data_IF_155600347204
#
_entry.id   IF_155600347204
#
_cell.length_a   1.000
_cell.length_b   1.000
_cell.length_c   1.000
_cell.angle_alpha   90.00
_cell.angle_beta   90.00
_cell.angle_gamma   90.00
#
_symmetry.space_group_name_H-M   'P 1'
#
loop_
_entity.id
_entity.type
_entity.pdbx_description
1 polymer ?
#
# COMPACT_ATOMS: atom_id res chain seq x y z
N UNK A 1 -15.84 7.40 -9.26
CA UNK A 1 -15.65 6.18 -8.39
C UNK A 1 -16.22 4.82 -9.10
N UNK A 2 -14.90 4.14 -8.69
CA UNK A 2 -15.13 2.52 -8.96
C UNK A 2 -15.14 1.56 -7.75
N UNK A 3 -15.26 0.26 -8.27
CA UNK A 3 -15.92 -0.94 -6.70
C UNK A 3 -15.77 -2.05 -7.21
N UNK A 4 -14.34 -2.80 -6.77
CA UNK A 4 -14.58 -4.16 -7.20
C UNK A 4 -14.65 -5.00 -5.96
N UNK A 5 -15.47 -6.25 -6.38
CA UNK A 5 -15.80 -6.94 -4.65
C UNK A 5 -15.33 -8.45 -5.51
N UNK A 6 -14.42 -9.38 -4.58
CA UNK A 6 -13.63 -10.52 -4.92
C UNK A 6 -13.32 -11.24 -3.45
N UNK A 7 -14.33 -12.44 -3.25
CA UNK A 7 -13.85 -12.77 -2.11
C UNK A 7 -14.13 -12.58 -0.95
N UNK A 8 -14.86 -11.88 -1.06
CA UNK A 8 -15.40 -10.96 0.24
C UNK A 8 -14.42 -9.72 0.41
N UNK A 9 -13.46 -9.36 -0.29
CA UNK A 9 -12.55 -8.23 -0.31
C UNK A 9 -12.94 -7.41 -1.12
N UNK A 10 -13.27 -6.00 -0.66
CA UNK A 10 -13.78 -4.97 -1.08
C UNK A 10 -12.84 -4.03 -1.52
N UNK A 11 -12.74 -3.47 -2.97
CA UNK A 11 -11.51 -2.12 -3.65
C UNK A 11 -12.45 -1.32 -4.04
N UNK A 12 -12.32 0.15 -3.40
CA UNK A 12 -12.99 0.99 -3.92
C UNK A 12 -12.12 1.92 -4.23
N UNK A 13 -12.35 2.70 -5.42
CA UNK A 13 -11.32 3.42 -6.20
C UNK A 13 -12.22 5.16 -5.82
N UNK A 14 -10.99 6.05 -5.44
CA UNK A 14 -11.97 7.45 -5.00
C UNK A 14 -10.62 8.36 -5.96
N UNK A 15 -11.17 8.35 -7.25
CA UNK A 15 -10.48 9.55 -8.05
C UNK A 15 -11.14 10.09 -8.36
N UNK A 16 -10.04 11.89 -7.87
CA UNK A 16 -10.78 13.36 -8.29
C UNK A 16 -11.34 13.76 -6.79
N UNK A 17 -12.09 15.11 -6.73
CA UNK A 17 -12.19 15.47 -5.79
C UNK A 17 -12.68 15.00 -4.57
N UNK A 18 -12.49 15.46 -3.38
CA UNK A 18 -13.36 14.76 -2.28
C UNK A 18 -14.00 15.62 -1.87
N UNK A 19 -15.41 15.09 -1.82
CA UNK A 19 -16.67 16.26 -1.51
C UNK A 19 -17.50 15.13 -0.64
N UNK A 20 -18.75 15.83 0.06
CA UNK A 20 -19.73 15.10 0.19
C UNK A 20 -20.28 13.91 0.15
N UNK A 21 -20.70 14.26 -1.33
CA UNK A 21 -20.70 13.12 -2.52
C UNK A 21 -19.85 11.91 -2.58
N UNK A 22 -18.85 12.13 -2.65
CA UNK A 22 -17.97 10.91 -2.61
C UNK A 22 -17.73 10.28 -1.07
N UNK A 23 -17.82 10.85 0.04
CA UNK A 23 -18.49 10.46 1.72
C UNK A 23 -19.71 9.16 1.40
N UNK A 24 -20.50 10.01 0.74
CA UNK A 24 -22.13 9.10 0.21
C UNK A 24 -21.78 7.81 -0.43
N UNK A 25 -20.67 7.60 -1.40
CA UNK A 25 -20.79 6.88 -2.48
C UNK A 25 -19.81 5.83 -1.93
N UNK A 26 -18.55 6.12 -0.83
CA UNK A 26 -17.71 5.30 -0.68
C UNK A 26 -18.81 4.56 0.69
N UNK A 27 -19.73 5.37 1.50
CA UNK A 27 -20.06 4.39 2.61
C UNK A 27 -21.24 3.51 1.98
N UNK A 28 -22.31 3.85 0.82
CA UNK A 28 -22.78 2.90 0.14
C UNK A 28 -22.01 1.54 -0.53
N UNK A 29 -20.67 1.73 -1.20
CA UNK A 29 -19.79 0.64 -1.80
C UNK A 29 -19.14 0.08 -0.31
N UNK A 30 -19.26 0.31 0.79
CA UNK A 30 -19.16 -0.28 2.47
C UNK A 30 -19.81 -1.52 2.32
N UNK A 31 -21.33 -0.98 1.81
CA UNK A 31 -22.30 -1.82 2.25
C UNK A 31 -21.97 -3.19 1.79
N UNK A 32 -22.60 -4.75 2.45
CA UNK A 32 -23.45 -4.26 3.80
C UNK A 32 -22.03 -4.60 4.88
N UNK A 33 -22.53 -3.72 6.04
CA UNK A 33 -21.93 -3.73 6.73
C UNK A 33 -21.18 -4.57 7.70
N UNK A 34 -21.47 -5.42 7.29
CA UNK A 34 -20.98 -7.18 8.16
C UNK A 34 -19.37 -7.29 7.68
N UNK A 35 -18.87 -6.37 6.57
CA UNK A 35 -17.78 -6.29 5.61
C UNK A 35 -16.91 -5.48 6.13
N UNK A 36 -15.34 -5.98 7.45
CA UNK A 36 -14.76 -5.32 7.96
C UNK A 36 -13.52 -4.69 7.33
N UNK A 37 -13.42 -5.45 6.35
CA UNK A 37 -11.72 -5.21 5.64
C UNK A 37 -11.93 -5.04 4.44
N UNK A 38 -11.43 -4.26 4.11
CA UNK A 38 -11.16 -3.85 2.29
C UNK A 38 -10.14 -2.86 2.13
N UNK A 39 -10.05 -2.06 1.05
CA UNK A 39 -9.10 -1.04 0.83
C UNK A 39 -9.47 -0.19 -0.04
N UNK A 40 -9.43 1.16 0.38
CA UNK A 40 -9.77 2.32 -0.31
C UNK A 40 -8.34 2.89 -1.05
N UNK A 41 -8.70 2.68 -2.47
CA UNK A 41 -7.42 3.12 -3.50
C UNK A 41 -7.49 4.77 -3.59
N UNK A 42 -6.78 5.64 -3.55
CA UNK A 42 -7.04 7.44 -3.61
C UNK A 42 -5.90 7.41 -4.99
N UNK A 43 -6.81 8.67 -5.53
CA UNK A 43 -5.85 9.18 -6.77
C UNK A 43 -6.89 10.98 -6.85
N UNK A 44 -6.62 11.66 -5.59
CA UNK A 44 -6.99 12.92 -5.70
C UNK A 44 -6.25 13.80 -5.39
N UNK A 45 -5.84 15.03 -6.06
CA UNK A 45 -5.41 16.17 -6.15
C UNK A 45 -5.88 17.30 -4.79
N UNK A 46 -6.90 16.78 -4.01
CA UNK A 46 -7.52 17.14 -3.29
C UNK A 46 -9.10 17.53 -3.26
N UNK A 47 -9.44 18.27 -1.67
CA UNK A 47 -10.87 18.56 -1.72
C UNK A 47 -11.42 19.52 -0.96
N UNK A 48 -12.40 19.23 0.16
CA UNK A 48 -13.12 20.03 1.28
C UNK A 48 -12.56 19.44 2.73
N UNK A 49 -11.93 20.36 3.18
CA UNK A 49 -11.21 19.48 4.14
C UNK A 49 -12.09 18.43 5.37
N UNK A 50 -13.88 18.80 5.78
CA UNK A 50 -14.25 18.36 6.15
C UNK A 50 -14.69 17.02 5.57
N UNK A 51 -15.14 16.89 4.21
CA UNK A 51 -15.30 16.20 3.94
C UNK A 51 -14.22 14.60 3.61
N UNK A 52 -12.96 15.13 3.91
CA UNK A 52 -12.03 14.10 3.68
C UNK A 52 -11.76 13.77 5.19
N UNK A 53 -12.32 14.40 6.23
CA UNK A 53 -12.01 13.97 7.66
C UNK A 53 -13.19 13.04 7.54
N UNK A 54 -14.42 13.34 7.35
CA UNK A 54 -15.84 12.20 7.57
C UNK A 54 -15.17 10.62 6.76
N UNK A 55 -14.40 11.28 5.65
CA UNK A 55 -13.76 10.05 4.48
C UNK A 55 -13.43 9.35 5.18
N UNK A 56 -12.00 9.96 5.83
CA UNK A 56 -11.07 9.00 6.64
C UNK A 56 -11.83 8.46 8.00
N UNK A 57 -12.52 9.32 8.99
CA UNK A 57 -13.22 8.51 9.99
C UNK A 57 -14.48 7.45 9.43
N UNK A 58 -15.01 7.66 8.08
CA UNK A 58 -15.95 6.49 7.80
C UNK A 58 -14.36 4.87 7.34
N UNK A 59 -13.95 5.50 6.94
CA UNK A 59 -12.83 4.14 6.93
C UNK A 59 -12.11 3.79 7.72
N UNK A 60 -11.96 4.42 8.49
CA UNK A 60 -11.39 3.72 10.13
C UNK A 60 -12.42 2.74 10.97
N UNK A 61 -13.75 3.51 10.88
CA UNK A 61 -14.76 2.29 11.42
C UNK A 61 -14.92 1.09 10.90
N UNK A 62 -14.88 1.18 9.46
CA UNK A 62 -15.17 -0.11 8.79
C UNK A 62 -13.96 -1.31 8.81
N UNK A 63 -12.70 -0.50 9.02
CA UNK A 63 -11.58 -1.06 9.24
C UNK A 63 -10.87 -0.91 7.96
N UNK A 64 -11.24 -0.18 6.45
CA UNK A 64 -10.86 -0.37 5.59
C UNK A 64 -8.70 0.16 5.55
N UNK A 65 -8.27 -0.30 5.26
CA UNK A 65 -6.97 -0.35 4.41
C UNK A 65 -7.20 1.44 3.52
N UNK A 66 -6.14 1.55 3.47
CA UNK A 66 -5.56 2.77 2.42
C UNK A 66 -4.64 2.66 1.06
N UNK A 67 -4.76 2.85 0.50
CA UNK A 67 -3.49 3.05 -0.63
C UNK A 67 -3.35 4.21 -1.72
N UNK A 68 -2.99 5.13 -2.41
CA UNK A 68 -2.63 5.84 -3.10
C UNK A 68 -1.95 5.08 -4.54
N UNK A 69 -2.45 5.21 -5.34
CA UNK A 69 -2.82 4.96 -6.94
C UNK A 69 -3.65 5.12 -7.85
N UNK A 70 -3.57 4.77 -8.73
CA UNK A 70 -4.93 5.19 -10.13
C UNK A 70 -4.80 3.89 -11.01
N UNK A 71 -6.09 3.80 -11.35
CA UNK A 71 -6.32 2.75 -11.93
C UNK A 71 -5.81 2.97 -13.19
N UNK A 72 -4.98 2.33 -14.31
CA UNK A 72 -4.80 2.41 -15.68
C UNK A 72 -5.66 2.65 -16.37
N UNK A 73 -5.63 3.05 -17.75
CA UNK A 73 -6.62 3.60 -18.64
C UNK A 73 -7.72 2.08 -19.01
N UNK A 74 -7.09 1.17 -18.95
CA UNK A 74 -7.94 -0.19 -19.33
C UNK A 74 -8.07 -0.74 -18.04
N UNK A 75 -7.92 -0.44 -17.06
CA UNK A 75 -8.39 -0.58 -15.87
C UNK A 75 -8.70 -2.11 -14.97
N UNK A 76 -6.67 -2.23 -15.51
CA UNK A 76 -6.52 -3.92 -15.39
C UNK A 76 -5.55 -3.65 -14.24
N UNK A 77 -4.21 -2.61 -14.01
CA UNK A 77 -3.89 -2.46 -13.22
C UNK A 77 -3.70 -1.13 -11.90
N UNK A 78 -3.32 -1.36 -10.62
CA UNK A 78 -2.75 0.33 -10.04
C UNK A 78 -1.83 0.90 -10.65
N UNK A 79 -1.27 1.68 -11.45
CA UNK A 79 -0.55 2.84 -11.67
C UNK A 79 -0.03 3.75 -10.23
N UNK A 80 1.15 4.52 -10.39
CA UNK A 80 1.19 5.94 -9.67
C UNK A 80 -0.13 6.54 -10.04
N UNK A 81 -0.30 7.01 -8.77
CA UNK A 81 -1.26 7.99 -8.33
C UNK A 81 -1.02 9.35 -7.08
N UNK A 82 -2.02 9.99 -7.11
CA UNK A 82 -1.52 11.20 -6.89
C UNK A 82 -2.04 11.12 -5.22
N UNK A 83 -2.10 12.10 -4.38
CA UNK A 83 -2.80 12.00 -2.48
C UNK A 83 -2.66 13.73 -2.46
N UNK A 84 -2.97 14.82 -2.71
CA UNK A 84 -2.58 16.26 -2.09
C UNK A 84 -4.26 16.85 -1.64
N UNK A 85 -3.60 18.08 -0.97
CA UNK A 85 -3.98 18.86 -0.03
C UNK A 85 -4.99 17.64 1.19
N UNK A 86 -6.45 17.87 0.24
CA UNK A 86 -7.17 17.15 1.58
C UNK A 86 -7.11 15.82 1.46
N UNK A 87 -6.59 15.28 0.64
CA UNK A 87 -6.58 13.79 0.20
C UNK A 87 -5.40 12.50 1.39
N UNK A 88 -4.52 13.51 2.05
CA UNK A 88 -3.98 12.63 2.95
C UNK A 88 -4.58 13.11 4.11
N UNK A 89 -5.56 13.78 4.69
CA UNK A 89 -6.73 14.08 5.43
C UNK A 89 -7.22 12.52 5.88
N UNK A 90 -8.66 12.02 4.35
CA UNK A 90 -8.96 11.08 4.29
C UNK A 90 -8.13 9.82 4.42
N UNK A 91 -6.94 9.62 3.43
CA UNK A 91 -5.65 8.68 3.18
C UNK A 91 -5.77 7.86 4.93
N UNK A 92 -5.35 8.86 5.88
CA UNK A 92 -4.94 8.60 7.67
C UNK A 92 -5.72 7.80 8.19
N UNK A 93 -6.80 7.93 7.63
CA UNK A 93 -8.29 7.22 7.95
C UNK A 93 -8.33 5.68 8.29
N UNK A 94 -7.17 5.31 7.49
CA UNK A 94 -6.89 3.68 7.43
C UNK A 94 -6.59 3.06 7.97
N UNK A 95 -7.43 1.77 8.71
CA UNK A 95 -6.57 1.06 9.70
C UNK A 95 -5.06 0.45 9.30
N UNK A 96 -5.09 0.12 8.06
CA UNK A 96 -3.76 0.46 7.64
C UNK A 96 -3.57 1.26 6.33
N UNK A 97 -2.11 1.80 5.88
CA UNK A 97 -1.81 2.83 5.31
C UNK A 97 -1.06 2.83 4.52
N UNK A 98 -1.06 2.10 3.38
CA UNK A 98 -0.09 1.48 2.62
C UNK A 98 0.04 3.11 1.53
N UNK A 99 1.39 3.26 2.20
CA UNK A 99 2.61 3.93 0.99
C UNK A 99 3.66 3.98 0.22
N UNK A 100 3.30 2.83 -1.14
CA UNK A 100 4.64 2.59 -1.81
C UNK A 100 4.79 3.84 -2.78
N UNK A 101 6.31 4.31 -2.38
CA UNK A 101 7.00 5.01 -3.36
C UNK A 101 6.90 4.45 -4.93
N UNK A 102 6.46 3.55 -5.13
CA UNK A 102 6.45 3.01 -6.64
C UNK A 102 4.81 3.51 -7.37
N UNK A 103 3.56 3.31 -6.93
CA UNK A 103 2.15 3.70 -6.76
C UNK A 103 1.98 4.87 -5.50
N UNK A 104 2.27 5.59 -5.32
CA UNK A 104 1.91 7.01 -4.79
C UNK A 104 2.58 8.20 -4.59
N UNK A 105 2.29 9.51 -4.48
CA UNK A 105 2.73 10.32 -4.24
C UNK A 105 1.60 11.24 -3.22
N UNK A 106 2.21 11.53 -1.97
CA UNK A 106 1.71 12.25 -1.00
C UNK A 106 2.11 13.65 -0.84
N UNK A 107 1.23 14.83 -0.69
CA UNK A 107 1.67 16.03 -0.88
C UNK A 107 0.56 16.99 0.07
N UNK A 108 1.39 18.06 0.62
CA UNK A 108 0.21 18.77 2.16
C UNK A 108 0.43 19.56 1.30
N UNK A 109 -0.38 21.24 2.12
CA UNK A 109 -0.09 22.17 2.04
C UNK A 109 -1.31 22.80 3.05
N UNK A 110 -0.99 24.06 3.58
CA UNK A 110 -2.19 24.53 4.20
C UNK A 110 -3.09 24.30 4.06
N UNK A 111 -4.73 24.25 4.86
CA UNK A 111 -5.89 24.70 4.41
C UNK A 111 -6.67 26.09 4.29
N UNK A 112 -7.54 26.42 3.25
CA UNK A 112 -7.67 27.94 3.55
C UNK A 112 -9.05 27.44 3.23
N UNK A 113 -9.79 29.25 3.04
CA UNK A 113 -11.20 29.35 2.94
C UNK A 113 -11.01 29.76 1.34
N UNK A 114 -11.76 29.10 0.55
CA UNK A 114 -12.04 29.98 -1.00
C UNK A 114 -13.64 29.85 -0.82
N UNK A 115 -13.42 31.76 -0.41
CA UNK A 115 -14.45 33.05 -0.53
C UNK A 115 -13.84 33.79 -1.83
N UNK A 116 -14.04 33.74 -2.87
CA UNK A 116 -14.38 34.72 -3.79
C UNK A 116 -12.98 35.00 -4.57
N UNK A 117 -12.40 34.44 -4.16
CA UNK A 117 -10.93 34.85 -4.95
C UNK A 117 -10.40 36.14 -3.84
N UNK A 118 -10.58 35.51 -2.77
CA UNK A 118 -9.23 35.99 -2.05
C UNK A 118 -8.98 34.71 -0.78
N UNK A 119 -7.72 35.01 -0.34
CA UNK A 119 -7.16 34.19 0.84
C UNK A 119 -7.99 34.86 2.31
N UNK A 120 -9.47 34.26 2.35
CA UNK A 120 -9.70 34.58 3.36
C UNK A 120 -9.05 34.18 4.92
N UNK A 121 -8.95 34.88 5.26
CA UNK A 121 -8.07 34.91 6.65
C UNK A 121 -8.76 35.44 7.92
N UNK A 122 -10.11 34.53 7.61
CA UNK A 122 -11.06 34.38 8.99
C UNK A 122 -10.53 33.92 10.02
N UNK A 123 -9.36 34.23 10.84
CA UNK A 123 -8.53 33.63 11.85
C UNK A 123 -9.21 32.49 12.63
N UNK A 124 -10.48 32.83 13.19
CA UNK A 124 -11.47 31.88 13.95
C UNK A 124 -11.73 30.92 13.27
N UNK A 125 -12.52 30.98 12.02
CA UNK A 125 -12.77 29.58 11.44
C UNK A 125 -11.78 28.91 11.14
N UNK A 126 -10.50 29.63 10.55
CA UNK A 126 -9.10 28.57 10.74
C UNK A 126 -8.56 28.13 11.69
N UNK A 127 -8.89 28.93 12.79
CA UNK A 127 -8.25 28.34 14.09
C UNK A 127 -9.11 27.34 14.53
N UNK A 128 -10.15 27.12 14.43
CA UNK A 128 -11.46 26.24 14.54
C UNK A 128 -10.96 24.99 13.95
N UNK A 129 -10.78 25.10 12.45
CA UNK A 129 -10.59 24.22 11.54
C UNK A 129 -9.28 23.38 12.02
N UNK A 130 -8.09 24.26 12.22
CA UNK A 130 -6.76 23.76 13.07
C UNK A 130 -6.31 23.08 13.58
N UNK A 131 -7.35 23.29 15.29
CA UNK A 131 -7.57 22.60 15.91
C UNK A 131 -8.65 21.05 15.82
N UNK A 132 -9.36 20.95 15.23
CA UNK A 132 -10.17 20.41 14.60
C UNK A 132 -9.42 18.91 14.40
N UNK A 133 -8.42 19.34 12.92
CA UNK A 133 -7.55 19.03 12.33
C UNK A 133 -6.96 18.45 13.15
N UNK A 134 -6.07 19.05 13.69
CA UNK A 134 -5.22 18.32 14.95
C UNK A 134 -5.45 16.85 15.67
N UNK A 135 -6.78 17.09 16.21
CA UNK A 135 -7.78 16.31 17.00
C UNK A 135 -7.88 15.05 16.09
N UNK A 136 -8.19 15.29 14.87
CA UNK A 136 -8.73 14.52 13.66
C UNK A 136 -7.38 13.11 13.44
N UNK A 137 -5.76 14.11 13.28
CA UNK A 137 -4.90 13.63 12.65
C UNK A 137 -4.49 13.07 14.55
N UNK A 138 -4.58 13.32 15.59
CA UNK A 138 -4.09 12.68 16.89
C UNK A 138 -4.87 11.52 16.86
N UNK A 139 -6.31 11.46 16.62
CA UNK A 139 -6.95 9.78 16.93
C UNK A 139 -7.05 8.90 15.69
N UNK A 140 -6.07 9.20 14.37
CA UNK A 140 -5.93 8.77 13.70
C UNK A 140 -4.56 7.83 13.72
N UNK A 141 -3.37 8.18 15.38
CA UNK A 141 -2.54 7.56 15.52
C UNK A 141 -1.46 8.23 14.19
N UNK A 142 -1.78 9.65 13.79
CA UNK A 142 -0.54 10.15 13.49
C UNK A 142 -0.10 11.57 14.29
N UNK A 143 1.47 11.44 13.81
CA UNK A 143 2.11 12.40 14.64
C UNK A 143 1.83 13.39 14.33
N UNK A 144 2.30 14.54 15.44
CA UNK A 144 2.13 16.08 15.46
C UNK A 144 2.78 16.92 14.31
N UNK A 145 3.76 16.21 14.17
CA UNK A 145 4.77 16.73 13.00
C UNK A 145 4.30 16.71 11.76
N UNK A 146 3.22 16.29 11.48
CA UNK A 146 2.25 16.38 9.99
C UNK A 146 1.28 17.39 9.75
N UNK A 147 0.94 17.74 11.13
CA UNK A 147 -0.25 18.36 11.29
C UNK A 147 0.67 20.05 11.57
N UNK A 148 1.91 20.18 11.69
CA UNK A 148 3.35 21.18 11.67
C UNK A 148 3.72 21.02 10.08
N UNK A 149 4.16 20.12 9.52
CA UNK A 149 4.42 20.42 7.94
C UNK A 149 2.95 21.10 7.11
N UNK A 150 1.46 20.62 7.73
CA UNK A 150 0.52 20.89 7.12
C UNK A 150 0.64 22.26 7.24
N UNK A 151 0.36 23.05 8.44
CA UNK A 151 0.05 24.41 8.24
C UNK A 151 1.26 25.34 8.07
N UNK A 152 2.77 24.81 7.96
CA UNK A 152 3.87 25.17 7.51
C UNK A 152 3.77 25.63 6.03
N UNK A 153 3.21 24.91 5.30
CA UNK A 153 2.89 24.54 3.91
C UNK A 153 2.81 25.77 3.46
N UNK A 154 2.74 26.64 2.86
CA UNK A 154 1.90 27.38 1.92
C UNK A 154 0.94 27.24 1.11
N UNK A 155 -0.51 27.62 0.85
CA UNK A 155 -1.43 27.32 0.27
C UNK A 155 -1.37 27.31 -1.26
N UNK A 156 0.16 27.88 -1.86
CA UNK A 156 0.17 28.32 -2.91
C UNK A 156 0.97 27.15 -3.66
N UNK A 157 1.75 26.19 -2.63
CA UNK A 157 2.43 24.65 -3.18
C UNK A 157 2.01 23.99 -2.21
N UNK A 158 2.69 22.71 -3.15
CA UNK A 158 1.92 21.27 -2.12
C UNK A 158 3.54 20.82 -2.04
N UNK A 159 4.34 20.60 -0.45
CA UNK A 159 5.24 19.74 -0.28
C UNK A 159 4.87 18.30 -0.10
N UNK A 160 5.65 17.92 -0.99
CA UNK A 160 6.33 16.36 -0.59
C UNK A 160 6.43 15.83 0.56
N UNK A 161 5.47 14.83 1.14
CA UNK A 161 5.74 13.97 2.43
C UNK A 161 7.02 13.00 1.78
N UNK A 162 7.96 13.29 2.28
CA UNK A 162 9.04 12.12 1.95
C UNK A 162 8.61 10.54 2.75
N UNK A 163 9.06 9.55 2.33
CA UNK A 163 9.51 8.49 2.59
C UNK A 163 9.15 8.30 4.02
N UNK A 164 10.67 9.08 4.91
CA UNK A 164 10.95 8.67 5.87
C UNK A 164 10.33 9.34 7.27
N UNK A 165 10.26 10.56 6.67
CA UNK A 165 8.73 11.34 7.43
C UNK A 165 7.30 10.50 7.49
N UNK A 166 7.08 9.89 6.51
CA UNK A 166 6.10 9.14 6.35
C UNK A 166 6.19 8.03 7.56
N UNK A 167 7.26 7.42 7.47
CA UNK A 167 7.38 6.50 8.83
C UNK A 167 7.09 7.22 10.47
N UNK A 168 8.39 8.00 10.36
CA UNK A 168 8.37 8.77 11.68
C UNK A 168 7.32 9.49 11.80
N UNK A 169 6.09 10.02 10.99
CA UNK A 169 5.01 10.41 11.83
C UNK A 169 4.05 9.39 11.35
N UNK A 170 3.63 7.95 11.91
CA UNK A 170 2.67 7.20 11.51
C UNK A 170 2.10 7.53 10.27
N UNK A 171 2.41 8.50 9.07
CA UNK A 171 1.71 8.34 7.91
C UNK A 171 1.21 7.32 7.10
N UNK A 172 2.32 6.05 6.97
CA UNK A 172 2.24 5.00 6.67
C UNK A 172 2.23 4.21 8.06
N UNK A 173 1.48 2.78 7.98
CA UNK A 173 1.30 2.18 8.97
C UNK A 173 2.06 1.36 8.36
N UNK A 174 3.45 0.61 9.56
CA UNK A 174 4.39 -0.37 9.45
C UNK A 174 5.93 0.63 8.60
N UNK A 175 7.22 0.29 10.05
CA UNK A 175 8.29 0.28 9.54
C UNK A 175 8.79 -0.86 8.21
N UNK A 176 8.85 -0.47 7.46
CA UNK A 176 9.39 -2.07 7.09
C UNK A 176 10.93 -2.11 7.37
N UNK A 177 10.66 -3.26 8.48
CA UNK A 177 11.72 -3.93 8.73
C UNK A 177 12.74 -5.66 8.31
N UNK A 178 13.73 -5.19 7.51
CA UNK A 178 13.76 -6.26 6.21
C UNK A 178 14.80 -6.84 7.31
N UNK A 179 15.46 -8.63 6.78
CA UNK A 179 15.97 -9.39 7.54
C UNK A 179 16.75 -10.14 6.50
N UNK A 180 17.53 -10.25 5.83
CA UNK A 180 18.21 -11.49 4.70
C UNK A 180 18.79 -12.58 5.44
N UNK A 181 18.92 -13.91 5.27
CA UNK A 181 20.04 -14.52 6.08
C UNK A 181 19.92 -15.89 5.21
N UNK A 182 21.06 -16.40 5.00
CA UNK A 182 21.10 -17.79 4.52
C UNK A 182 21.11 -18.62 4.98
N UNK A 183 20.24 -19.52 4.95
CA UNK A 183 19.38 -20.95 5.36
C UNK A 183 20.77 -22.21 5.19
N UNK A 184 20.98 -22.61 6.02
CA UNK A 184 21.65 -24.01 5.89
C UNK A 184 21.52 -24.81 4.89
N UNK A 185 19.82 -24.95 4.49
CA UNK A 185 20.12 -25.52 3.21
C UNK A 185 20.68 -24.99 2.03
N UNK A 186 20.87 -23.63 2.11
CA UNK A 186 21.66 -22.92 0.82
C UNK A 186 20.77 -22.23 0.14
N UNK A 187 19.65 -21.98 0.96
CA UNK A 187 18.44 -20.84 0.43
C UNK A 187 18.51 -19.64 1.17
N UNK A 188 18.69 -18.07 0.32
CA UNK A 188 18.17 -17.25 0.98
C UNK A 188 16.92 -16.43 1.56
N UNK A 189 16.77 -16.31 2.55
CA UNK A 189 15.68 -15.96 3.34
C UNK A 189 15.52 -14.53 3.79
N UNK A 190 14.35 -13.69 3.36
CA UNK A 190 14.11 -12.68 3.35
C UNK A 190 12.99 -12.81 4.56
N UNK A 191 12.85 -11.93 5.32
CA UNK A 191 11.54 -11.81 6.20
C UNK A 191 11.37 -9.95 6.22
N UNK A 192 10.41 -9.93 6.06
CA UNK A 192 9.75 -8.58 6.81
C UNK A 192 8.76 -8.35 7.46
N UNK A 193 8.54 -7.83 8.41
CA UNK A 193 6.97 -6.99 9.30
C UNK A 193 6.73 -5.97 8.95
N UNK A 194 5.66 -5.58 8.30
CA UNK A 194 4.84 -4.55 8.00
C UNK A 194 3.44 -4.41 9.31
N UNK A 195 2.81 -2.84 9.15
CA UNK A 195 2.05 -2.79 9.69
C UNK A 195 0.62 -3.76 9.30
N UNK A 196 1.32 -4.09 7.65
CA UNK A 196 -0.34 -4.74 7.05
C UNK A 196 0.10 -6.52 7.08
N UNK A 197 1.11 -6.92 8.07
CA UNK A 197 1.36 -7.86 8.11
C UNK A 197 2.77 -8.64 7.89
N UNK A 198 2.84 -9.84 8.06
CA UNK A 198 4.14 -10.44 7.93
C UNK A 198 4.24 -10.84 6.85
N UNK A 199 5.79 -10.85 5.71
CA UNK A 199 6.26 -11.22 5.06
C UNK A 199 7.21 -11.93 4.85
N UNK A 200 7.10 -12.87 4.26
CA UNK A 200 8.85 -13.68 4.08
C UNK A 200 8.86 -13.83 2.96
N UNK A 201 10.43 -13.77 1.86
CA UNK A 201 10.83 -14.50 0.38
C UNK A 201 11.74 -15.16 0.99
N UNK A 202 11.98 -16.49 0.39
CA UNK A 202 12.91 -17.50 0.21
C UNK A 202 12.94 -17.32 -1.23
N UNK A 203 14.34 -17.32 -1.62
CA UNK A 203 15.06 -17.86 -3.15
C UNK A 203 15.98 -18.97 -2.72
N UNK A 204 15.14 -20.53 -3.72
CA UNK A 204 15.63 -21.71 -3.19
C UNK A 204 16.32 -22.50 -4.57
N UNK A 205 16.73 -23.13 -4.82
CA UNK A 205 16.95 -24.07 -5.70
C UNK A 205 16.17 -25.59 -5.05
N UNK A 206 15.16 -25.77 -6.83
CA UNK A 206 14.53 -26.74 -6.03
C UNK A 206 14.65 -27.51 -7.52
N UNK A 207 15.11 -29.16 -7.93
CA UNK A 207 14.98 -30.10 -8.50
C UNK A 207 16.30 -29.82 -9.82
N UNK A 208 17.13 -28.24 -9.28
CA UNK A 208 18.38 -27.79 -10.23
C UNK A 208 17.43 -26.10 -11.12
N UNK A 209 16.04 -25.92 -10.26
CA UNK A 209 15.71 -24.41 -11.08
C UNK A 209 15.40 -23.58 -9.83
N UNK A 210 15.89 -22.43 -10.68
CA UNK A 210 15.15 -21.24 -9.23
C UNK A 210 13.89 -21.64 -9.12
N UNK A 211 13.81 -21.14 -7.33
CA UNK A 211 12.02 -21.64 -6.87
C UNK A 211 11.99 -19.90 -6.22
N UNK A 212 11.04 -19.34 -6.23
CA UNK A 212 10.65 -18.29 -5.37
C UNK A 212 9.66 -18.70 -3.74
N UNK A 213 9.70 -18.50 -2.71
CA UNK A 213 8.26 -18.74 -1.94
C UNK A 213 8.10 -17.86 -1.24
N UNK A 214 6.84 -17.27 -1.31
CA UNK A 214 6.41 -15.93 -0.66
C UNK A 214 5.44 -16.05 0.18
N UNK A 215 5.66 -16.05 1.70
CA UNK A 215 4.70 -16.12 2.49
C UNK A 215 4.20 -14.95 2.95
N UNK A 216 3.00 -14.89 3.54
CA UNK A 216 2.40 -13.59 3.95
C UNK A 216 1.24 -14.26 5.30
N UNK A 217 1.68 -13.06 6.13
CA UNK A 217 0.15 -12.54 7.07
C UNK A 217 -0.49 -11.41 6.86
N UNK A 218 -1.36 -11.75 5.88
CA UNK A 218 -2.43 -10.02 5.45
C UNK A 218 -2.65 -9.87 6.91
N UNK A 219 -3.25 -8.58 7.15
CA UNK A 219 -4.33 -8.34 8.14
C UNK A 219 -5.79 -8.75 8.04
N UNK A 220 -6.14 -9.27 6.74
CA UNK A 220 -7.11 -9.57 6.26
C UNK A 220 -7.11 -11.21 6.12
N UNK A 221 -8.56 -11.97 6.00
CA UNK A 221 -8.03 -13.53 5.74
C UNK A 221 -7.25 -14.15 4.86
N UNK A 222 -6.13 -14.72 5.33
CA UNK A 222 -5.29 -15.24 4.36
C UNK A 222 -5.76 -15.77 2.93
N UNK A 223 -6.68 -17.06 3.37
CA UNK A 223 -7.54 -17.53 1.97
C UNK A 223 -8.04 -16.37 0.94
N UNK A 224 -8.00 -15.22 1.07
CA UNK A 224 -8.87 -14.35 0.24
C UNK A 224 -7.83 -14.34 -0.99
N UNK A 225 -6.26 -14.48 -0.27
CA UNK A 225 -5.19 -14.12 -1.21
C UNK A 225 -5.63 -15.57 -2.43
N UNK A 226 -6.00 -16.82 -2.04
CA UNK A 226 -6.85 -17.83 -3.00
C UNK A 226 -7.32 -17.09 -4.20
N UNK A 227 -7.94 -16.19 -3.78
CA UNK A 227 -8.97 -15.79 -5.06
C UNK A 227 -8.56 -15.16 -6.14
N UNK A 228 -6.52 -14.70 -6.10
CA UNK A 228 -6.10 -14.00 -7.37
C UNK A 228 -5.60 -15.16 -8.20
N UNK A 229 -5.54 -15.06 -9.49
CA UNK A 229 -5.57 -15.92 -10.67
C UNK A 229 -3.69 -15.60 -11.43
N UNK A 230 -3.64 -14.34 -11.16
CA UNK A 230 -2.32 -13.54 -12.22
C UNK A 230 -1.42 -13.59 -10.73
N UNK A 231 0.23 -14.74 -11.11
CA UNK A 231 1.03 -14.33 -10.03
C UNK A 231 2.17 -13.92 -10.65
N UNK A 232 3.25 -13.09 -10.19
CA UNK A 232 3.94 -12.14 -10.31
C UNK A 232 4.89 -11.85 -9.25
N UNK A 233 6.52 -12.40 -9.55
CA UNK A 233 7.49 -11.63 -8.63
C UNK A 233 8.07 -10.12 -8.94
N UNK A 234 7.91 -9.09 -8.17
CA UNK A 234 7.76 -7.96 -8.09
C UNK A 234 9.22 -7.50 -7.86
N UNK A 235 10.04 -6.80 -9.06
CA UNK A 235 11.59 -7.09 -8.94
C UNK A 235 11.64 -5.01 -8.95
N UNK A 236 11.87 -4.05 -8.05
CA UNK A 236 12.14 -2.50 -8.11
C UNK A 236 10.05 -2.43 -8.54
N UNK A 237 10.06 -1.66 -9.80
CA UNK A 237 8.66 -1.58 -10.53
C UNK A 237 8.00 -2.76 -11.42
N UNK A 238 9.28 -3.55 -11.81
CA UNK A 238 8.63 -4.85 -13.12
C UNK A 238 8.22 -5.58 -12.66
N UNK A 239 7.10 -6.43 -13.06
CA UNK A 239 6.62 -7.49 -12.79
C UNK A 239 6.91 -9.09 -13.89
N UNK A 240 7.65 -9.66 -13.30
CA UNK A 240 7.61 -11.17 -14.04
C UNK A 240 7.51 -12.44 -13.79
N UNK A 241 6.43 -12.80 -14.71
CA UNK A 241 5.60 -13.95 -14.49
C UNK A 241 6.09 -15.22 -13.86
N UNK A 242 5.57 -15.67 -12.81
CA UNK A 242 6.09 -17.29 -12.48
C UNK A 242 5.44 -18.12 -13.01
N UNK A 243 6.35 -19.59 -12.85
CA UNK A 243 5.79 -20.65 -13.35
C UNK A 243 5.78 -21.40 -12.30
N UNK A 244 4.45 -22.48 -12.05
CA UNK A 244 3.64 -23.21 -11.21
C UNK A 244 3.48 -22.68 -10.39
N UNK A 245 2.73 -21.79 -10.00
CA UNK A 245 2.32 -21.45 -8.73
C UNK A 245 1.55 -22.42 -7.36
N UNK A 246 1.94 -22.75 -6.71
CA UNK A 246 1.21 -23.97 -5.68
C UNK A 246 1.41 -23.15 -4.33
N UNK A 247 -0.27 -22.75 -3.97
CA UNK A 247 -0.48 -22.19 -2.93
C UNK A 247 -0.80 -23.21 -1.37
N UNK A 248 -0.32 -22.84 0.03
CA UNK A 248 -0.32 -23.63 1.11
C UNK A 248 -0.79 -22.89 1.98
N UNK A 249 -1.31 -23.04 3.05
CA UNK A 249 -2.46 -21.88 4.01
C UNK A 249 -2.60 -23.01 5.39
N UNK A 250 -1.20 -22.26 6.20
CA UNK A 250 -1.24 -22.70 7.67
C UNK A 250 -1.94 -22.14 8.65
N UNK A 251 -3.04 -22.86 9.04
CA UNK A 251 -4.16 -21.96 9.72
C UNK A 251 -3.32 -21.85 11.42
N UNK A 252 -2.70 -22.53 11.67
CA UNK A 252 -2.38 -22.28 13.25
C UNK A 252 -1.22 -20.78 13.21
N UNK A 253 -0.52 -20.97 12.05
CA UNK A 253 0.44 -19.64 12.57
C UNK A 253 0.14 -18.69 11.60
N UNK A 254 -1.04 -18.63 10.53
CA UNK A 254 -2.11 -17.98 9.62
C UNK A 254 -1.51 -17.57 8.65
N UNK A 255 -0.36 -17.97 8.31
CA UNK A 255 0.57 -17.68 7.06
C UNK A 255 0.05 -18.34 5.63
N UNK A 256 -0.32 -18.09 4.55
CA UNK A 256 -0.40 -18.70 3.04
C UNK A 256 1.14 -18.50 2.61
N UNK A 257 1.04 -19.33 2.13
CA UNK A 257 2.37 -19.74 1.48
C UNK A 257 2.41 -19.84 -0.22
N UNK A 258 2.75 -18.58 -0.84
CA UNK A 258 2.86 -19.35 -2.53
C UNK A 258 4.21 -19.61 -3.22
N UNK A 259 4.19 -20.88 -3.14
CA UNK A 259 5.44 -21.09 -4.01
C UNK A 259 5.58 -21.30 -5.64
N UNK A 260 6.50 -20.72 -5.85
CA UNK A 260 6.52 -20.32 -7.60
C UNK A 260 8.05 -20.88 -8.08
N UNK A 261 8.29 -21.65 -9.53
CA UNK A 261 9.44 -21.45 -10.20
C UNK A 261 9.44 -19.56 -10.76
N UNK A 262 11.13 -19.48 -10.68
CA UNK A 262 10.85 -18.39 -11.91
C UNK A 262 11.98 -18.42 -12.59
N UNK A 263 11.51 -17.06 -13.42
CA UNK A 263 12.31 -16.92 -14.49
C UNK A 263 13.82 -16.21 -14.53
N UNK A 264 14.73 -16.89 -15.58
CA UNK A 264 16.04 -16.54 -15.82
C UNK A 264 16.12 -14.97 -15.59
N UNK A 265 15.25 -13.95 -16.13
CA UNK A 265 15.19 -13.06 -16.03
C UNK A 265 14.37 -12.49 -14.98
N UNK A 266 13.93 -13.05 -14.17
CA UNK A 266 13.11 -12.59 -13.10
C UNK A 266 14.48 -12.40 -12.07
N UNK A 267 15.56 -13.74 -11.88
CA UNK A 267 16.98 -13.46 -10.57
C UNK A 267 17.83 -12.64 -11.57
N UNK A 268 17.99 -12.47 -12.44
CA UNK A 268 18.70 -11.61 -13.41
C UNK A 268 18.70 -10.17 -12.72
N UNK A 269 17.30 -9.81 -12.34
CA UNK A 269 16.52 -8.50 -12.01
C UNK A 269 16.84 -8.45 -10.56
N UNK A 270 16.43 -9.37 -9.75
CA UNK A 270 16.82 -9.15 -8.61
C UNK A 270 17.95 -9.25 -7.66
N UNK A 271 19.23 -10.05 -8.31
CA UNK A 271 20.46 -9.53 -7.91
C UNK A 271 20.90 -7.98 -7.96
N UNK A 272 20.14 -7.04 -8.75
CA UNK A 272 20.31 -5.93 -8.81
C UNK A 272 19.41 -4.42 -8.64
N UNK A 273 18.12 -5.39 -8.10
CA UNK A 273 17.20 -4.98 -7.40
C UNK A 273 17.38 -3.90 -5.82
N UNK A 274 16.35 -2.53 -6.07
CA UNK A 274 16.35 -2.62 -4.46
C UNK A 274 15.57 -3.08 -3.37
N UNK A 275 14.43 -3.43 -4.27
CA UNK A 275 13.03 -4.17 -3.61
C UNK A 275 12.96 -5.60 -4.57
N UNK A 276 12.71 -6.55 -3.79
CA UNK A 276 11.95 -7.94 -4.62
C UNK A 276 10.68 -8.59 -3.15
N UNK A 277 9.84 -8.74 -4.51
CA UNK A 277 8.42 -8.96 -3.80
C UNK A 277 7.65 -9.96 -4.85
N UNK A 278 6.45 -10.01 -4.48
CA UNK A 278 5.49 -11.01 -4.95
C UNK A 278 3.79 -9.85 -4.72
N UNK A 279 3.25 -9.97 -6.31
CA UNK A 279 2.26 -9.59 -6.63
C UNK A 279 1.12 -10.81 -6.61
N UNK A 280 -0.10 -10.38 -6.56
CA UNK A 280 -1.14 -11.50 -6.86
C UNK A 280 -2.17 -10.48 -7.84
N UNK A 281 -2.54 -10.59 -8.66
CA UNK A 281 -3.67 -10.24 -9.34
C UNK A 281 -4.79 -11.25 -9.92
N UNK A 282 -6.16 -10.33 -10.18
CA UNK A 282 -6.96 -11.15 -11.12
C UNK A 282 -6.69 -11.40 -12.54
N UNK A 283 -6.93 -12.37 -13.22
CA UNK A 283 -6.85 -12.60 -14.68
C UNK A 283 -7.18 -11.46 -15.18
N UNK A 284 -8.90 -10.84 -15.17
CA UNK A 284 -10.33 -10.18 -15.76
C UNK A 284 -10.29 -9.19 -14.57
N UNK A 285 -9.71 -7.95 -14.27
CA UNK A 285 -10.30 -6.82 -13.53
C UNK A 285 -9.32 -6.68 -12.69
N UNK A 286 -9.36 -5.02 -12.21
CA UNK A 286 -8.47 -4.37 -11.60
C UNK A 286 -8.30 -5.17 -10.09
N UNK A 287 -7.26 -5.53 -9.56
CA UNK A 287 -7.11 -5.74 -7.92
C UNK A 287 -5.68 -6.36 -7.92
N UNK A 288 -4.68 -5.70 -7.01
CA UNK A 288 -3.56 -6.12 -7.06
C UNK A 288 -3.45 -6.28 -5.62
N UNK A 289 -2.80 -7.59 -4.97
CA UNK A 289 -1.79 -7.46 -3.76
C UNK A 289 -0.49 -7.16 -4.17
N UNK A 290 -0.19 -6.64 -3.74
CA UNK A 290 1.58 -6.79 -4.16
C UNK A 290 2.32 -6.25 -2.57
N UNK A 291 3.18 -7.07 -2.36
CA UNK A 291 4.18 -6.92 -1.42
C UNK A 291 5.51 -7.38 -1.66
N UNK A 292 6.42 -6.04 -1.24
CA UNK A 292 8.23 -6.24 -1.32
C UNK A 292 8.93 -6.06 -0.17
N UNK A 293 9.90 -6.45 -0.05
CA UNK A 293 11.03 -6.23 0.75
C UNK A 293 12.59 -5.87 0.07
N UNK A 294 12.46 -4.53 0.91
CA UNK A 294 14.06 -4.30 0.50
C UNK A 294 15.22 -5.44 0.80
N UNK A 295 16.25 -5.85 -0.08
CA UNK A 295 17.34 -6.17 -0.41
C UNK A 295 18.39 -5.31 0.17
N UNK A 296 19.07 -5.83 0.27
CA UNK A 296 20.94 -5.17 1.20
C UNK A 296 21.91 -5.66 0.15
N UNK A 297 23.08 -5.65 0.31
CA UNK A 297 24.07 -5.23 -0.55
C UNK A 297 24.61 -7.22 -0.58
N UNK A 298 24.14 -7.63 0.60
CA UNK A 298 24.65 -8.99 0.90
C UNK A 298 23.55 -9.84 0.12
N UNK A 299 21.90 -9.79 0.48
CA UNK A 299 21.47 -10.21 -0.20
C UNK A 299 21.48 -10.11 -1.78
N UNK A 300 22.01 -8.95 -2.42
CA UNK A 300 22.19 -8.40 -3.68
C UNK A 300 23.46 -9.83 -3.97
N UNK A 301 24.29 -10.07 -3.61
CA UNK A 301 25.34 -11.11 -3.82
C UNK A 301 24.70 -12.33 -3.78
N UNK A 302 23.94 -12.99 -2.94
CA UNK A 302 23.52 -14.16 -2.75
C UNK A 302 22.51 -14.57 -3.55
N UNK A 303 21.95 -13.48 -4.20
CA UNK A 303 21.02 -13.67 -5.18
C UNK A 303 21.39 -13.89 -6.53
N UNK A 304 22.25 -13.64 -7.09
CA UNK A 304 23.09 -13.96 -8.12
C UNK A 304 23.73 -15.87 -8.23
N UNK A 305 23.83 -15.92 -7.22
CA UNK A 305 23.99 -17.76 -7.20
C UNK A 305 23.05 -18.06 -7.42
N UNK A 306 21.87 -17.84 -7.86
CA UNK A 306 20.50 -18.48 -7.70
C UNK A 306 20.32 -18.30 -9.37
N UNK A 307 21.43 -17.65 -10.46
CA UNK A 307 20.67 -17.56 -11.50
C UNK A 307 21.37 -19.44 -12.16
N UNK A 308 22.83 -19.72 -12.04
CA UNK A 308 23.34 -20.94 -11.66
C UNK A 308 22.28 -22.23 -11.52
N UNK A 309 21.92 -22.35 -10.59
CA UNK A 309 21.53 -23.08 -9.28
C UNK A 309 21.92 -24.23 -9.41
N UNK A 310 22.90 -24.44 -9.12
CA UNK A 310 23.96 -25.61 -9.12
C UNK A 310 22.99 -27.01 -8.91
N UNK A 311 23.52 -27.69 -9.60
CA UNK A 311 23.02 -29.52 -9.97
C UNK A 311 23.76 -30.04 -8.83
N UNK A 312 23.10 -30.41 -7.50
CA UNK A 312 23.84 -30.93 -6.64
C UNK A 312 23.38 -32.38 -7.13
#
# INVERSE_FOLDING_TARGET
MKTFTQGGFKQIFVDGYIHKATVDSVSEAMQPVTTQYGMVVFNSAGGDLIAAQELGQLIRDHGFATQIGKLTENQDQVARGVCESACPIAFIGGKFRLLDTDTGHLGVHRFYLAKQGRWAADSKLLFTAGRDLREYIKAMGVSDEFFTLIMATPADRIQAVGKHASYDWNLSTGGEFTTWNLAPDGSLVGLGETSTGGMGITLACREGKPSLSAKFKPWFPPATLLNYDTHNVTVDNDRYPVTEATASYDKQSGFITFQAGVTREAIKAIARADRVGYSLSYDRGPGEYSRSLVIDGQAKSLAETFESCPTK
#
